data_IF_034546006138
#
_entry.id   IF_034546006138
#
_cell.length_a   1.000
_cell.length_b   1.000
_cell.length_c   1.000
_cell.angle_alpha   90.00
_cell.angle_beta   90.00
_cell.angle_gamma   90.00
#
_symmetry.space_group_name_H-M   'P 1'
#
loop_
_entity.id
_entity.type
_entity.pdbx_description
1 polymer ?
#
# COMPACT_ATOMS: atom_id res chain seq x y z
N UNK A 1 34.79 -14.12 2.42
CA UNK A 1 33.96 -13.61 3.17
C UNK A 1 33.24 -12.54 3.03
N UNK A 2 34.04 -11.25 1.84
CA UNK A 2 32.82 -10.10 1.19
C UNK A 2 31.49 -11.18 0.30
N UNK A 3 31.92 -11.89 -0.53
CA UNK A 3 31.26 -12.41 -1.10
C UNK A 3 30.21 -13.20 -0.96
N UNK A 4 30.28 -14.39 1.15
CA UNK A 4 29.48 -14.10 1.62
C UNK A 4 28.31 -13.40 2.25
N UNK A 5 28.73 -12.08 2.74
CA UNK A 5 28.03 -11.17 3.16
C UNK A 5 27.42 -10.44 2.46
N UNK A 6 27.77 -9.91 1.60
CA UNK A 6 27.11 -9.63 0.23
C UNK A 6 25.54 -10.29 -0.48
N UNK A 7 25.64 -11.89 -0.32
CA UNK A 7 24.81 -12.41 -0.69
C UNK A 7 23.96 -12.74 0.75
N UNK A 8 23.87 -12.36 1.73
CA UNK A 8 23.32 -12.56 3.15
C UNK A 8 22.47 -11.15 3.08
N UNK A 9 22.93 -10.01 2.22
CA UNK A 9 22.27 -8.68 2.64
C UNK A 9 21.53 -8.75 1.34
N UNK A 10 21.80 -9.54 -0.05
CA UNK A 10 20.93 -9.53 -0.68
C UNK A 10 19.54 -10.11 -0.51
N UNK A 11 19.60 -11.20 0.47
CA UNK A 11 18.72 -12.09 0.75
C UNK A 11 18.07 -11.31 1.23
N UNK A 12 18.26 -10.20 2.71
CA UNK A 12 17.39 -9.33 3.31
C UNK A 12 16.41 -8.64 2.79
N UNK A 13 16.95 -8.10 1.34
CA UNK A 13 15.96 -7.03 0.92
C UNK A 13 14.55 -8.02 -0.08
N UNK A 14 14.61 -9.64 -0.78
CA UNK A 14 13.37 -10.01 -0.63
C UNK A 14 12.26 -10.49 0.21
N UNK A 15 13.11 -10.59 1.40
CA UNK A 15 12.52 -11.13 2.38
C UNK A 15 11.31 -9.96 3.12
N UNK A 16 12.39 -8.62 3.22
CA UNK A 16 11.46 -7.18 3.46
C UNK A 16 10.25 -6.84 2.61
N UNK A 17 10.61 -7.12 1.06
CA UNK A 17 9.77 -6.98 0.28
C UNK A 17 8.53 -8.06 0.50
N UNK A 18 8.57 -9.22 0.67
CA UNK A 18 7.34 -10.11 0.87
C UNK A 18 7.22 -10.16 2.38
N UNK A 19 7.96 -9.32 3.21
CA UNK A 19 6.97 -9.05 4.26
C UNK A 19 5.70 -7.93 3.86
N UNK A 20 6.69 -6.46 3.69
CA UNK A 20 5.71 -5.52 3.24
C UNK A 20 4.48 -6.01 2.45
N UNK A 21 4.68 -6.83 1.73
CA UNK A 21 3.59 -7.04 0.28
C UNK A 21 2.31 -7.70 1.08
N UNK A 22 3.13 -8.77 2.10
CA UNK A 22 1.88 -9.81 2.67
C UNK A 22 1.08 -8.90 3.35
N UNK A 23 1.74 -7.73 4.40
CA UNK A 23 1.27 -6.95 5.24
C UNK A 23 0.23 -5.68 4.58
N UNK A 24 0.92 -5.13 3.62
CA UNK A 24 0.13 -4.65 2.77
C UNK A 24 -1.48 -5.02 2.06
N UNK A 25 -1.90 -6.52 2.39
CA UNK A 25 -3.14 -7.58 1.59
C UNK A 25 -3.73 -7.89 2.91
N UNK A 26 -3.08 -7.66 3.70
CA UNK A 26 -3.53 -8.09 5.34
C UNK A 26 -4.57 -6.55 5.37
N UNK A 27 -4.00 -5.46 5.43
CA UNK A 27 -4.80 -3.97 5.91
C UNK A 27 -5.62 -3.78 4.72
N UNK A 28 -5.69 -4.92 3.62
CA UNK A 28 -6.61 -4.22 2.50
C UNK A 28 -7.94 -5.01 2.35
N UNK A 29 -7.42 -6.11 3.24
CA UNK A 29 -8.55 -7.09 3.06
C UNK A 29 -9.75 -6.56 4.86
N UNK A 30 -8.92 -5.98 5.48
CA UNK A 30 -9.62 -5.48 6.63
C UNK A 30 -11.11 -4.41 6.10
N UNK A 31 -12.04 -4.69 7.17
CA UNK A 31 -13.55 -3.74 6.51
C UNK A 31 -12.95 -1.86 6.69
N UNK A 32 -13.15 -1.60 5.54
CA UNK A 32 -12.76 -0.16 5.27
C UNK A 32 -10.67 0.38 4.92
N UNK A 33 -10.94 -0.41 4.11
CA UNK A 33 -9.40 -0.25 3.47
C UNK A 33 -8.99 0.67 3.07
N UNK A 34 -7.55 1.23 3.27
CA UNK A 34 -6.86 2.09 2.34
C UNK A 34 -7.30 2.71 0.89
N UNK A 35 -7.65 1.29 0.64
CA UNK A 35 -8.53 1.48 -1.19
C UNK A 35 -9.88 2.24 -0.93
N UNK A 36 -10.01 1.71 -0.21
CA UNK A 36 -12.06 2.01 -0.17
C UNK A 36 -11.65 3.36 0.55
N UNK A 37 -10.97 4.04 1.65
CA UNK A 37 -10.94 5.14 2.16
C UNK A 37 -10.47 6.30 1.08
N UNK A 38 -9.33 5.82 0.26
CA UNK A 38 -9.03 6.91 -1.21
C UNK A 38 -9.83 6.79 -2.05
N UNK A 39 -10.84 5.65 -2.83
CA UNK A 39 -11.97 5.82 -3.29
C UNK A 39 -13.14 6.88 -3.10
N UNK A 40 -13.31 6.44 -1.35
CA UNK A 40 -14.15 7.61 -0.61
C UNK A 40 -14.03 9.28 -0.82
N UNK A 41 -12.75 9.30 -0.81
CA UNK A 41 -12.08 10.66 -0.82
C UNK A 41 -12.78 11.03 -1.91
N UNK A 42 -12.12 10.35 -3.16
CA UNK A 42 -11.74 10.96 -4.72
C UNK A 42 -13.59 11.28 -5.11
N UNK A 43 -14.44 10.39 -4.48
CA UNK A 43 -16.03 10.19 -4.47
C UNK A 43 -16.23 11.33 -3.93
N UNK A 44 -16.22 11.75 -2.68
CA UNK A 44 -16.71 12.82 -2.44
C UNK A 44 -16.47 14.27 -2.83
N UNK A 45 -14.88 14.50 -3.36
CA UNK A 45 -14.68 15.48 -3.90
C UNK A 45 -15.26 15.89 -5.51
N UNK A 46 -15.34 14.48 -6.04
CA UNK A 46 -16.55 14.85 -6.95
C UNK A 46 -17.43 15.18 -6.70
N UNK A 47 -18.28 14.79 -5.86
CA UNK A 47 -20.00 14.98 -5.66
C UNK A 47 -19.87 16.48 -4.67
N UNK A 48 -18.95 17.18 -4.00
CA UNK A 48 -18.64 18.52 -3.86
C UNK A 48 -18.63 19.69 -5.17
N UNK A 49 -17.51 18.87 -5.79
CA UNK A 49 -17.63 19.90 -7.25
C UNK A 49 -19.21 20.14 -8.12
N UNK A 50 -19.66 18.92 -8.03
CA UNK A 50 -21.05 19.10 -8.93
C UNK A 50 -21.80 19.64 -7.50
N UNK A 51 -21.65 19.83 -6.60
CA UNK A 51 -23.06 20.83 -6.03
C UNK A 51 -22.56 22.03 -5.99
N UNK A 52 -21.39 22.36 -6.77
CA UNK A 52 -20.93 24.04 -6.80
C UNK A 52 -20.85 24.68 -8.15
N UNK A 53 -21.63 23.63 -8.80
CA UNK A 53 -21.76 23.79 -10.69
C UNK A 53 -23.80 24.00 -10.41
N UNK A 54 -24.25 23.88 -9.74
CA UNK A 54 -25.78 24.48 -9.42
C UNK A 54 -25.84 25.34 -8.77
#
# INVERSE_FOLDING_TARGET
>A
MLAYIVRRLLLIIPTLWAIITVNFFIVQIAPGGPVDQAVAQMQGIRSNMSMERL
#
